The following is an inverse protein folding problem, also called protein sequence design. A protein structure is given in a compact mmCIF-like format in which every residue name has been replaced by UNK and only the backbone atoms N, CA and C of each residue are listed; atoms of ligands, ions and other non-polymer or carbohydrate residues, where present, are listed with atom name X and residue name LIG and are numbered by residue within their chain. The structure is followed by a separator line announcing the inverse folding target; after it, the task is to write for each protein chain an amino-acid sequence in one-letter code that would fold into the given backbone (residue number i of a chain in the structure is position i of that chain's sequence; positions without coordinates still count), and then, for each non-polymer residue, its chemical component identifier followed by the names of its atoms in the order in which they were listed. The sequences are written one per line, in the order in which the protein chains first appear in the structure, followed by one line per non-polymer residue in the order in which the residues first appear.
data_IF_005997751832
#
_entry.id   IF_005997751832
#
_cell.length_a   1.000
_cell.length_b   1.000
_cell.length_c   1.000
_cell.angle_alpha   90.00
_cell.angle_beta   90.00
_cell.angle_gamma   90.00
#
_symmetry.space_group_name_H-M   'P 1'
#
loop_
_entity.id
_entity.type
_entity.pdbx_description
1 polymer ?
#
# COMPACT_ATOMS: atom_id res chain seq x y z
N UNK A 1 -41.83 31.17 -43.72
CA UNK A 1 -42.13 30.15 -42.95
C UNK A 1 -41.31 28.99 -42.80
N UNK A 2 -39.75 28.79 -43.48
CA UNK A 2 -39.46 27.46 -43.09
C UNK A 2 -38.30 27.77 -42.50
N UNK A 3 -37.58 28.61 -42.37
CA UNK A 3 -35.95 28.83 -41.54
C UNK A 3 -35.91 28.36 -39.77
N UNK A 4 -37.11 28.25 -39.44
CA UNK A 4 -37.71 28.09 -37.66
C UNK A 4 -37.58 26.64 -37.12
N UNK A 5 -37.88 25.70 -38.15
CA UNK A 5 -37.98 24.44 -37.91
C UNK A 5 -36.40 23.69 -38.11
N UNK A 6 -35.29 24.13 -38.64
CA UNK A 6 -34.02 23.60 -39.01
C UNK A 6 -33.19 23.77 -37.54
N UNK A 7 -33.43 25.13 -36.73
CA UNK A 7 -32.32 25.03 -35.66
C UNK A 7 -33.28 23.85 -34.35
N UNK A 8 -34.23 23.81 -34.79
CA UNK A 8 -34.86 22.57 -33.07
C UNK A 8 -33.91 20.93 -33.19
N UNK A 9 -33.85 20.78 -34.38
CA UNK A 9 -33.24 19.10 -34.71
C UNK A 9 -31.59 19.66 -33.99
N UNK A 10 -30.79 20.62 -34.32
CA UNK A 10 -29.59 20.48 -33.91
C UNK A 10 -29.90 20.07 -32.20
N UNK A 11 -30.64 20.76 -31.17
CA UNK A 11 -30.52 20.91 -29.80
C UNK A 11 -30.82 19.38 -29.01
N UNK A 12 -31.32 18.80 -29.93
CA UNK A 12 -31.64 17.33 -29.12
C UNK A 12 -30.67 16.01 -28.72
N UNK A 13 -29.46 16.65 -30.20
CA UNK A 13 -28.41 15.53 -30.17
C UNK A 13 -27.25 15.97 -28.89
N UNK A 14 -27.42 16.55 -28.22
CA UNK A 14 -26.31 17.00 -27.19
C UNK A 14 -26.40 16.46 -25.95
N UNK A 15 -27.63 16.03 -25.63
CA UNK A 15 -27.66 15.56 -24.24
C UNK A 15 -27.84 14.35 -24.27
N UNK A 16 -26.94 13.47 -24.13
CA UNK A 16 -26.85 12.28 -23.16
C UNK A 16 -25.33 11.65 -22.86
N UNK A 17 -24.52 12.66 -22.55
CA UNK A 17 -23.18 12.01 -21.88
C UNK A 17 -23.29 12.27 -20.16
N UNK A 18 -24.17 11.68 -19.95
CA UNK A 18 -24.37 11.10 -18.37
C UNK A 18 -23.61 9.79 -18.59
N UNK A 19 -21.88 10.27 -17.86
CA UNK A 19 -21.26 8.96 -17.79
C UNK A 19 -21.83 8.58 -16.41
N UNK A 20 -22.39 7.16 -16.99
CA UNK A 20 -21.96 6.02 -15.88
C UNK A 20 -21.11 6.23 -14.63
N UNK A 21 -21.50 5.93 -13.51
CA UNK A 21 -20.50 5.92 -12.06
C UNK A 21 -19.94 4.53 -12.38
N UNK A 22 -20.39 3.56 -12.93
CA UNK A 22 -19.74 2.58 -13.99
C UNK A 22 -20.15 2.42 -15.49
N UNK A 23 -18.45 2.83 -15.59
CA UNK A 23 -18.64 2.09 -17.57
C UNK A 23 -17.73 1.08 -17.56
N UNK A 24 -19.10 -0.46 -18.83
CA UNK A 24 -18.28 -1.61 -18.91
C UNK A 24 -17.99 -1.46 -20.26
N UNK A 25 -16.59 -2.19 -20.07
CA UNK A 25 -16.20 -2.24 -21.85
C UNK A 25 -15.85 -3.71 -21.41
N UNK A 26 -16.80 -4.20 -22.53
CA UNK A 26 -16.33 -5.98 -23.27
C UNK A 26 -16.25 -6.01 -24.81
N UNK A 27 -14.77 -5.66 -25.10
CA UNK A 27 -14.70 -5.54 -26.26
C UNK A 27 -14.51 -7.07 -26.89
N UNK A 28 -14.12 -7.96 -26.20
CA UNK A 28 -14.38 -10.15 -26.78
C UNK A 28 -15.87 -10.15 -26.32
N UNK A 29 -16.85 -9.64 -26.25
CA UNK A 29 -18.39 -9.83 -26.30
C UNK A 29 -18.75 -10.80 -25.27
N UNK A 30 -18.03 -10.85 -23.91
CA UNK A 30 -18.58 -12.31 -23.23
C UNK A 30 -19.62 -11.89 -22.28
N UNK A 31 -20.04 -13.09 -21.96
CA UNK A 31 -21.29 -13.03 -21.39
C UNK A 31 -20.92 -12.67 -20.00
N UNK A 32 -21.53 -10.84 -20.12
CA UNK A 32 -21.26 -10.28 -18.50
C UNK A 32 -22.52 -9.63 -18.42
N UNK A 33 -23.09 -9.82 -17.27
CA UNK A 33 -24.62 -9.77 -16.66
C UNK A 33 -24.62 -8.62 -16.23
N UNK A 34 -24.69 -7.41 -16.98
CA UNK A 34 -24.01 -5.97 -16.71
C UNK A 34 -25.13 -5.28 -15.37
N UNK A 35 -26.63 -5.79 -16.06
CA UNK A 35 -27.70 -4.99 -14.99
C UNK A 35 -27.32 -5.60 -13.30
N UNK A 36 -26.74 -6.44 -12.98
CA UNK A 36 -26.28 -7.35 -11.86
C UNK A 36 -24.85 -6.12 -11.41
N UNK A 37 -23.94 -6.36 -12.40
CA UNK A 37 -22.87 -5.60 -12.13
C UNK A 37 -22.89 -4.43 -11.55
N UNK A 38 -23.99 -3.04 -12.07
CA UNK A 38 -24.73 -2.18 -11.85
C UNK A 38 -25.36 -2.19 -10.20
N UNK A 39 -25.87 -3.41 -9.98
CA UNK A 39 -26.33 -3.44 -9.13
C UNK A 39 -26.19 -3.95 -8.06
N UNK A 40 -24.48 -4.62 -8.31
CA UNK A 40 -23.52 -4.63 -6.87
C UNK A 40 -22.65 -3.20 -7.15
N UNK A 41 -22.22 -2.84 -8.09
CA UNK A 41 -21.81 -1.01 -7.76
C UNK A 41 -22.30 -0.73 -6.63
N UNK A 42 -23.55 -0.37 -7.03
CA UNK A 42 -24.56 0.92 -6.57
C UNK A 42 -24.72 0.11 -4.98
N UNK A 43 -24.99 -0.96 -4.84
CA UNK A 43 -25.13 -2.02 -3.86
C UNK A 43 -24.14 -1.61 -2.50
N UNK A 44 -23.11 -1.81 -3.43
CA UNK A 44 -21.11 -1.76 -2.57
C UNK A 44 -20.87 -0.03 -2.09
N UNK A 45 -21.28 0.28 -3.38
CA UNK A 45 -20.77 2.02 -2.59
C UNK A 45 -22.13 2.43 -1.43
N UNK A 46 -22.96 2.53 -1.39
CA UNK A 46 -24.01 2.42 -0.46
C UNK A 46 -23.90 1.67 1.12
N UNK A 47 -23.63 0.78 0.62
CA UNK A 47 -23.19 -0.54 2.19
C UNK A 47 -21.44 0.55 2.79
N UNK A 48 -20.74 0.95 2.01
CA UNK A 48 -19.53 1.32 2.31
C UNK A 48 -19.86 2.82 3.13
N UNK A 49 -20.63 4.27 2.37
CA UNK A 49 -21.05 5.08 2.52
C UNK A 49 -22.20 5.05 4.53
N UNK A 50 -22.78 4.08 4.42
CA UNK A 50 -23.01 4.04 5.63
C UNK A 50 -22.27 3.48 6.85
N UNK A 51 -21.40 2.22 6.15
CA UNK A 51 -20.50 1.92 7.59
C UNK A 51 -19.30 2.77 7.44
N UNK A 52 -18.96 4.15 6.77
CA UNK A 52 -17.92 4.86 7.01
C UNK A 52 -18.91 6.47 7.64
N UNK A 53 -20.53 6.27 7.47
CA UNK A 53 -21.08 7.11 8.36
C UNK A 53 -20.90 8.76 7.16
N UNK A 54 -20.82 8.37 6.11
CA UNK A 54 -20.24 9.83 4.94
C UNK A 54 -21.59 9.30 3.94
N UNK A 55 -23.02 9.47 4.16
CA UNK A 55 -23.91 9.83 3.06
C UNK A 55 -23.38 10.62 1.79
N UNK A 56 -23.85 9.72 0.85
CA UNK A 56 -23.80 10.82 -0.37
C UNK A 56 -22.11 11.33 -0.78
N UNK A 57 -21.26 10.17 0.13
CA UNK A 57 -20.03 10.80 -0.27
C UNK A 57 -19.41 10.82 -1.99
N UNK A 58 -19.70 9.08 -2.03
CA UNK A 58 -19.41 8.51 -3.24
C UNK A 58 -20.67 9.00 -4.09
N UNK A 59 -21.61 9.59 -4.10
CA UNK A 59 -22.51 9.75 -5.07
C UNK A 59 -21.86 10.73 -5.67
N UNK A 60 -21.85 10.72 -7.10
CA UNK A 60 -21.17 11.47 -8.31
C UNK A 60 -20.39 11.54 -7.76
N UNK A 61 -19.04 11.02 -7.30
CA UNK A 61 -18.19 11.43 -7.55
C UNK A 61 -16.90 9.93 -7.59
N UNK A 62 -17.59 8.63 -7.33
CA UNK A 62 -16.54 7.37 -7.48
C UNK A 62 -16.88 7.05 -8.82
N UNK A 63 -16.45 7.01 -9.91
CA UNK A 63 -16.24 6.42 -11.11
C UNK A 63 -15.75 5.40 -10.88
N UNK A 64 -15.71 4.07 -11.67
CA UNK A 64 -15.03 2.65 -11.90
C UNK A 64 -15.36 2.36 -13.14
N UNK A 65 -14.02 1.94 -13.82
CA UNK A 65 -14.59 1.39 -15.00
C UNK A 65 -14.17 -0.28 -14.86
N UNK A 66 -14.90 -1.08 -15.83
CA UNK A 66 -14.97 -2.75 -15.62
C UNK A 66 -14.48 -3.05 -17.40
N UNK A 67 -13.02 -3.20 -17.20
CA UNK A 67 -12.80 -4.02 -18.76
C UNK A 67 -12.67 -5.88 -18.71
N UNK A 68 -13.80 -6.10 -19.61
CA UNK A 68 -13.52 -7.74 -19.33
C UNK A 68 -13.11 -8.31 -20.57
N UNK A 69 -12.26 -9.92 -20.36
CA UNK A 69 -11.58 -10.19 -21.32
C UNK A 69 -10.08 -10.26 -21.22
N UNK A 70 -9.63 -8.93 -20.22
CA UNK A 70 -8.53 -8.53 -20.40
C UNK A 70 -7.21 -9.53 -19.58
N UNK A 71 -5.99 -9.93 -20.20
CA UNK A 71 -5.37 -10.17 -18.93
C UNK A 71 -3.66 -9.53 -19.66
N UNK A 72 -3.09 -9.56 -17.74
CA UNK A 72 -3.56 -9.95 -16.91
C UNK A 72 -4.82 -9.30 -16.19
N UNK A 73 -5.23 -9.88 -15.03
CA UNK A 73 -6.60 -9.36 -14.42
C UNK A 73 -5.54 -8.59 -13.36
N UNK A 74 -5.91 -7.29 -12.80
CA UNK A 74 -5.44 -6.34 -12.35
C UNK A 74 -6.70 -5.01 -12.23
N UNK A 75 -6.09 -4.19 -11.21
CA UNK A 75 -7.08 -3.26 -10.99
C UNK A 75 -5.86 -1.88 -11.14
N UNK A 76 -6.13 -0.32 -11.31
CA UNK A 76 -5.49 0.22 -11.70
C UNK A 76 -6.32 1.86 -10.80
N UNK A 77 -5.47 2.13 -10.35
CA UNK A 77 -5.96 3.75 -10.12
C UNK A 77 -5.62 5.01 -10.51
N UNK A 78 -6.54 5.31 -11.46
CA UNK A 78 -6.19 6.16 -12.80
C UNK A 78 -6.09 7.36 -12.97
N UNK A 79 -6.43 7.93 -11.79
CA UNK A 79 -6.24 9.60 -11.00
C UNK A 79 -6.13 9.87 -9.49
N UNK A 80 -6.01 11.09 -9.25
CA UNK A 80 -5.70 11.24 -7.75
C UNK A 80 -6.96 11.34 -7.19
N UNK A 81 -8.06 11.77 -7.67
CA UNK A 81 -9.69 11.65 -7.33
C UNK A 81 -9.68 10.16 -7.24
N UNK A 82 -8.99 8.87 -7.24
CA UNK A 82 -9.32 7.24 -6.88
C UNK A 82 -10.29 6.82 -8.23
N UNK A 83 -10.27 7.40 -9.26
CA UNK A 83 -10.87 6.84 -10.00
C UNK A 83 -10.30 5.60 -10.29
N UNK A 84 -10.92 4.24 -10.88
CA UNK A 84 -9.85 3.30 -10.98
C UNK A 84 -10.56 2.38 -12.01
N UNK A 85 -9.91 1.60 -13.21
CA UNK A 85 -9.90 0.80 -13.94
C UNK A 85 -10.13 -1.12 -13.17
N UNK A 86 -10.81 -1.69 -13.47
CA UNK A 86 -10.81 -2.87 -13.01
C UNK A 86 -10.76 -3.96 -14.56
N UNK A 87 -9.48 -4.76 -15.20
CA UNK A 87 -9.48 -5.49 -15.88
C UNK A 87 -9.52 -6.97 -14.91
N UNK A 88 -10.70 -7.57 -15.73
CA UNK A 88 -10.93 -9.10 -15.82
C UNK A 88 -10.91 -10.24 -16.56
N UNK A 89 -10.09 -11.18 -16.77
CA UNK A 89 -10.31 -11.92 -18.00
C UNK A 89 -12.26 -12.68 -17.96
N UNK A 90 -12.73 -13.04 -17.23
CA UNK A 90 -14.03 -12.90 -17.01
C UNK A 90 -14.59 -12.39 -15.87
N UNK A 91 -15.99 -12.60 -16.58
CA UNK A 91 -16.93 -12.34 -15.25
C UNK A 91 -16.64 -12.69 -13.55
N UNK A 92 -16.59 -12.11 -12.76
CA UNK A 92 -16.50 -12.72 -11.03
C UNK A 92 -16.99 -11.76 -10.16
N UNK A 93 -17.73 -12.40 -9.75
CA UNK A 93 -19.18 -10.92 -8.60
C UNK A 93 -18.12 -10.75 -7.72
N UNK A 94 -17.37 -11.36 -6.86
CA UNK A 94 -16.32 -11.71 -6.12
C UNK A 94 -15.32 -10.48 -5.83
N UNK A 95 -14.42 -10.82 -6.82
CA UNK A 95 -13.71 -9.84 -7.06
C UNK A 95 -13.92 -8.60 -7.70
N UNK A 96 -14.62 -8.48 -8.52
CA UNK A 96 -15.38 -7.21 -9.22
C UNK A 96 -16.01 -6.37 -7.38
N UNK A 97 -16.68 -7.12 -6.64
CA UNK A 97 -16.79 -6.29 -5.54
C UNK A 97 -16.20 -6.09 -4.34
N UNK A 98 -15.06 -7.16 -4.30
CA UNK A 98 -13.89 -6.80 -3.75
C UNK A 98 -13.03 -5.22 -3.78
N UNK A 99 -12.80 -5.21 -5.54
CA UNK A 99 -12.17 -3.78 -5.84
C UNK A 99 -12.79 -2.60 -5.38
N UNK A 100 -14.21 -3.06 -6.21
CA UNK A 100 -15.46 -2.01 -6.02
C UNK A 100 -15.35 -1.37 -4.26
N UNK A 101 -15.17 -2.19 -3.69
CA UNK A 101 -15.07 -1.70 -2.01
C UNK A 101 -13.94 -1.15 -1.50
N UNK A 102 -12.66 -1.82 -2.02
CA UNK A 102 -11.12 -1.27 -2.05
C UNK A 102 -11.24 0.17 -2.85
N UNK A 103 -11.59 0.60 -3.80
CA UNK A 103 -11.19 1.43 -3.80
C UNK A 103 -12.41 2.61 -3.56
N UNK A 104 -14.08 2.17 -2.91
CA UNK A 104 -14.99 3.22 -2.58
C UNK A 104 -14.28 3.47 -0.99
N UNK A 105 -12.90 2.50 -0.59
CA UNK A 105 -12.82 2.83 1.03
C UNK A 105 -11.40 4.19 0.49
N UNK A 106 -10.85 4.20 -0.68
CA UNK A 106 -10.06 4.75 -0.69
C UNK A 106 -10.46 6.36 -1.09
N UNK A 107 -11.86 6.39 -1.88
CA UNK A 107 -12.67 7.71 -1.68
C UNK A 107 -13.26 8.62 -0.97
N UNK A 108 -13.13 7.28 0.27
CA UNK A 108 -14.13 7.91 1.44
C UNK A 108 -13.16 8.43 2.79
N UNK A 109 -11.55 8.32 2.01
CA UNK A 109 -10.49 8.24 3.04
C UNK A 109 -10.07 10.36 2.50
N UNK A 110 -10.89 10.81 3.35
CA UNK A 110 -10.79 12.54 3.24
C UNK A 110 -9.06 12.84 2.89
N UNK A 111 -8.93 13.40 1.58
CA UNK A 111 -7.65 13.62 1.28
C UNK A 111 -6.59 14.45 2.38
N UNK A 112 -7.01 15.54 3.69
CA UNK A 112 -6.32 15.55 4.20
C UNK A 112 -6.31 14.75 5.32
N UNK A 113 -7.21 14.08 5.50
CA UNK A 113 -7.16 12.55 6.63
C UNK A 113 -5.86 11.70 6.82
N UNK A 114 -5.88 11.57 5.14
CA UNK A 114 -4.78 10.88 4.66
C UNK A 114 -3.69 11.05 4.31
N UNK A 115 -3.18 12.58 4.04
CA UNK A 115 -1.56 13.30 4.69
C UNK A 115 -1.33 13.59 5.67
N UNK A 116 -2.57 13.62 6.81
CA UNK A 116 -1.75 14.02 8.20
C UNK A 116 -1.86 12.12 8.49
N UNK A 117 -2.22 11.32 8.04
CA UNK A 117 -1.92 9.91 8.34
C UNK A 117 -0.26 9.51 7.91
N UNK A 118 0.01 9.41 6.75
CA UNK A 118 1.06 9.50 6.29
C UNK A 118 2.05 10.58 7.12
N UNK A 119 1.80 11.59 7.33
CA UNK A 119 2.54 12.55 8.21
C UNK A 119 3.05 11.77 9.59
N UNK A 120 2.29 11.32 9.93
CA UNK A 120 1.90 10.86 11.45
C UNK A 120 2.99 9.71 11.22
N UNK A 121 2.84 8.48 10.22
CA UNK A 121 3.28 7.09 9.98
C UNK A 121 4.95 7.48 10.18
N UNK A 122 5.36 8.38 8.72
CA UNK A 122 6.84 8.70 8.47
C UNK A 122 6.96 9.47 9.65
N UNK A 123 6.65 10.21 10.24
CA UNK A 123 7.37 10.66 11.61
C UNK A 123 7.64 10.25 12.56
N UNK A 124 6.69 8.94 13.11
CA UNK A 124 7.02 7.61 13.99
C UNK A 124 7.71 6.34 13.23
N UNK A 125 7.86 6.79 12.28
CA UNK A 125 9.29 5.28 11.29
C UNK A 125 10.18 5.82 11.39
N UNK A 126 10.27 7.51 11.47
CA UNK A 126 11.71 7.92 11.52
C UNK A 126 12.03 8.08 13.37
N UNK A 127 11.71 8.02 13.80
CA UNK A 127 11.65 8.03 15.75
C UNK A 127 11.47 6.59 15.99
N UNK A 128 11.91 5.72 15.19
CA UNK A 128 11.67 4.12 15.18
C UNK A 128 13.11 3.70 14.71
N UNK A 129 13.22 4.23 13.59
CA UNK A 129 14.67 3.86 12.78
C UNK A 129 15.60 3.84 13.20
N UNK A 130 16.68 2.42 13.35
CA UNK A 130 17.53 2.53 13.88
C UNK A 130 18.81 3.51 13.36
N UNK A 131 19.52 4.35 13.91
CA UNK A 131 20.13 5.62 13.60
C UNK A 131 21.24 4.98 13.14
N UNK A 132 21.35 4.93 12.04
CA UNK A 132 22.66 4.09 10.58
C UNK A 132 23.92 3.96 11.46
N UNK A 133 24.85 2.97 11.11
CA UNK A 133 25.63 2.83 11.82
C UNK A 133 26.92 3.83 11.89
N UNK A 134 26.77 4.20 10.31
CA UNK A 134 27.41 5.66 9.94
C UNK A 134 27.23 6.88 10.63
N UNK A 135 26.40 6.44 11.42
CA UNK A 135 26.08 8.01 12.11
C UNK A 135 26.20 7.94 13.77
N UNK A 136 26.70 6.83 14.34
CA UNK A 136 27.04 6.36 15.88
C UNK A 136 28.80 6.31 15.67
N UNK A 137 29.60 6.66 14.73
CA UNK A 137 31.25 7.23 14.37
C UNK A 137 31.79 8.56 14.90
N UNK A 138 30.65 9.48 15.03
CA UNK A 138 30.96 11.01 14.89
C UNK A 138 30.69 10.82 16.38
N UNK A 139 30.83 10.09 17.29
CA UNK A 139 30.58 10.80 18.95
C UNK A 139 31.91 10.61 19.11
N UNK A 140 32.57 11.32 19.02
CA UNK A 140 34.09 11.19 19.36
C UNK A 140 34.31 11.21 20.66
N UNK A 141 34.78 9.59 21.07
CA UNK A 141 35.00 9.33 22.20
C UNK A 141 36.38 10.25 22.87
N UNK A 142 36.57 10.90 23.62
CA UNK A 142 37.68 11.65 23.70
C UNK A 142 38.00 10.89 25.26
N UNK A 143 38.62 9.49 24.67
CA UNK A 143 38.79 8.74 25.94
C UNK A 143 40.29 9.20 26.80
N UNK A 144 40.51 9.33 27.48
CA UNK A 144 41.55 10.10 28.56
C UNK A 144 42.55 8.66 27.96
N UNK A 145 43.94 8.71 26.71
CA UNK A 145 45.18 7.74 27.67
C UNK A 145 45.27 7.30 28.77
N UNK A 146 44.79 5.91 28.77
CA UNK A 146 45.37 5.44 30.36
C UNK A 146 46.75 5.03 30.17
N UNK A 147 47.95 5.47 31.12
CA UNK A 147 49.51 5.29 30.57
C UNK A 147 48.95 3.07 30.76
N UNK A 148 50.29 3.18 30.08
CA UNK A 148 50.56 1.81 29.79
C UNK A 148 50.94 0.65 30.79
N UNK A 149 50.61 -0.08 31.75
CA UNK A 149 50.76 -1.21 32.51
C UNK A 149 49.61 -2.22 32.43
N UNK A 150 50.66 -3.00 32.05
CA UNK A 150 50.49 -4.41 32.65
C UNK A 150 49.27 -5.23 32.27
N UNK A 151 49.15 -6.48 31.48
CA UNK A 151 48.43 -8.34 32.09
C UNK A 151 47.12 -7.82 32.18
N UNK A 152 46.47 -7.51 30.97
CA UNK A 152 44.89 -8.49 30.96
C UNK A 152 44.76 -8.34 29.80
N UNK A 153 44.98 -8.04 28.70
CA UNK A 153 44.13 -7.47 27.52
C UNK A 153 43.40 -8.80 26.81
N UNK A 154 42.20 -8.44 27.13
CA UNK A 154 40.90 -10.06 26.34
C UNK A 154 40.55 -10.12 27.23
N UNK A 155 38.84 -8.89 27.55
CA UNK A 155 37.61 -9.29 28.09
C UNK A 155 36.49 -7.95 27.78
N UNK A 156 36.38 -7.43 26.50
CA UNK A 156 35.20 -6.75 26.85
C UNK A 156 34.58 -6.94 25.57
N UNK A 157 33.70 -8.27 25.48
CA UNK A 157 32.73 -8.13 24.83
C UNK A 157 31.46 -8.68 24.99
N UNK A 158 30.39 -7.59 25.08
CA UNK A 158 29.03 -8.01 25.13
C UNK A 158 28.25 -8.94 26.83
N UNK A 159 27.19 -7.70 27.17
CA UNK A 159 26.68 -7.79 28.30
C UNK A 159 25.62 -9.15 28.58
N UNK A 160 25.97 -9.89 27.65
CA UNK A 160 25.37 -11.40 27.62
C UNK A 160 25.90 -12.81 28.06
N UNK A 161 27.38 -12.72 28.47
CA UNK A 161 28.01 -13.75 29.32
C UNK A 161 28.93 -13.60 29.94
N UNK A 162 28.55 -14.28 31.46
CA UNK A 162 28.86 -14.09 32.57
C UNK A 162 30.31 -14.80 32.39
N UNK A 163 31.27 -14.28 32.95
CA UNK A 163 32.83 -13.95 33.35
C UNK A 163 33.13 -15.36 33.71
N UNK A 164 33.55 -16.29 33.31
CA UNK A 164 34.39 -17.14 34.17
C UNK A 164 35.69 -16.49 34.59
N UNK A 165 35.73 -17.14 35.78
CA UNK A 165 36.93 -16.81 36.69
C UNK A 165 38.23 -17.55 36.43
N UNK A 166 39.27 -16.71 35.35
CA UNK A 166 40.50 -17.16 35.34
C UNK A 166 41.29 -18.04 36.66
N UNK A 167 41.58 -18.97 36.90
CA UNK A 167 42.46 -19.72 37.57
C UNK A 167 43.96 -19.75 37.21
N UNK A 168 44.74 -19.13 38.08
CA UNK A 168 46.36 -19.14 37.44
C UNK A 168 46.80 -20.67 38.00
N UNK A 169 47.54 -20.76 36.83
CA UNK A 169 48.73 -22.01 37.20
C UNK A 169 48.33 -23.76 36.96
N UNK A 170 47.48 -23.95 35.83
CA UNK A 170 47.51 -25.54 35.63
C UNK A 170 48.05 -25.46 33.99
N UNK A 171 49.29 -25.68 33.71
CA UNK A 171 49.85 -26.04 32.31
C UNK A 171 48.88 -27.43 31.87
N UNK A 172 48.46 -26.98 30.76
CA UNK A 172 48.18 -28.45 29.58
C UNK A 172 49.40 -28.97 28.55
N UNK A 173 49.39 -30.21 29.04
CA UNK A 173 50.28 -31.03 28.32
C UNK A 173 49.93 -30.79 26.26
N UNK A 174 51.10 -30.98 25.92
CA UNK A 174 51.15 -30.74 24.28
C UNK A 174 50.71 -31.82 23.29
N UNK A 175 50.18 -31.61 22.56
CA UNK A 175 49.98 -32.33 21.23
C UNK A 175 49.13 -34.28 20.96
N UNK A 176 48.56 -33.53 20.03
CA UNK A 176 47.88 -34.95 19.24
C UNK A 176 47.02 -33.94 17.72
N UNK A 177 47.56 -34.36 16.66
CA UNK A 177 46.34 -33.59 15.55
C UNK A 177 45.14 -35.05 15.05
N UNK A 178 44.20 -34.62 14.89
CA UNK A 178 43.16 -35.04 14.29
C UNK A 178 42.94 -35.33 12.90
N UNK A 179 43.49 -36.67 12.54
CA UNK A 179 43.12 -37.01 11.26
C UNK A 179 41.93 -36.94 11.09
N UNK A 180 40.95 -36.45 9.92
CA UNK A 180 39.82 -36.42 9.25
C UNK A 180 39.91 -37.58 8.09
N UNK A 181 38.77 -38.33 8.50
CA UNK A 181 37.98 -39.15 7.53
C UNK A 181 36.13 -39.51 7.75
#
# INVERSE_FOLDING_TARGET
MLAWQRTTWLLLLTSSLVRAQLAIENPKHLNVPESQAHALFVTTTRVMEKEFNAPGALENKFHMKLVIGEKPERFTIDDVAGNGTLYLERWNEFKFTTVTMRLAIQQLLVPERQQRMLDVIVRRAHEIAPVSASELHDEKIMLPQPPAQGGCLGQMTNAAVAGIPCKPGQGFPQNGPMRLR
#
